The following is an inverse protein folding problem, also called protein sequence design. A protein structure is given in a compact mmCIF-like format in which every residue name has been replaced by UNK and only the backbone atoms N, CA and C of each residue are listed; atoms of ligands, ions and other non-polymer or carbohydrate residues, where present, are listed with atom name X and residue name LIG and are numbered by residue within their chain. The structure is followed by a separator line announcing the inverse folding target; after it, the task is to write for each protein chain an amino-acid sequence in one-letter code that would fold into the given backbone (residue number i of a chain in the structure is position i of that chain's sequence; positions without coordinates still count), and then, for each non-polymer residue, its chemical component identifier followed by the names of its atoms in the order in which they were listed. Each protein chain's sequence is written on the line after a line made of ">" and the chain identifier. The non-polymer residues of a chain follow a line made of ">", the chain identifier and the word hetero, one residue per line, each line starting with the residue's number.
data_IF_369656786612
#
_entry.id   IF_369656786612
#
_cell.length_a   1.000
_cell.length_b   1.000
_cell.length_c   1.000
_cell.angle_alpha   90.00
_cell.angle_beta   90.00
_cell.angle_gamma   90.00
#
_symmetry.space_group_name_H-M   'P 1'
#
loop_
_entity.id
_entity.type
_entity.pdbx_description
1 polymer ?
#
# COMPACT_ATOMS: atom_id res chain seq x y z
N UNK A 1 9.76 4.31 -22.36
CA UNK A 1 9.29 4.38 -20.72
C UNK A 1 10.25 3.42 -20.10
N UNK A 2 10.25 2.07 -20.12
CA UNK A 2 11.31 1.23 -19.80
C UNK A 2 12.68 1.25 -20.40
N UNK A 3 12.89 1.25 -21.24
CA UNK A 3 14.31 2.09 -22.19
C UNK A 3 14.85 3.06 -21.24
N UNK A 4 13.76 4.21 -21.11
CA UNK A 4 14.76 5.42 -20.54
C UNK A 4 15.25 5.47 -19.33
N UNK A 5 14.43 4.25 -18.12
CA UNK A 5 15.23 4.31 -16.83
C UNK A 5 16.24 2.87 -16.93
N UNK A 6 15.87 2.22 -18.11
CA UNK A 6 16.98 1.22 -18.18
C UNK A 6 18.41 2.02 -18.79
N UNK A 7 18.08 3.13 -19.32
CA UNK A 7 19.45 4.17 -20.67
C UNK A 7 20.02 4.40 -19.40
N UNK A 8 19.14 5.05 -18.64
CA UNK A 8 19.45 5.78 -17.14
C UNK A 8 20.75 4.64 -16.10
N UNK A 9 19.76 3.91 -16.29
CA UNK A 9 20.55 2.44 -14.98
C UNK A 9 21.74 1.99 -16.11
N UNK A 10 21.38 2.00 -17.54
CA UNK A 10 23.00 1.66 -18.09
C UNK A 10 23.96 2.99 -18.24
N UNK A 11 23.41 4.27 -18.32
CA UNK A 11 24.41 5.53 -17.71
C UNK A 11 25.15 5.32 -16.65
N UNK A 12 23.87 5.02 -15.47
CA UNK A 12 24.35 4.89 -14.13
C UNK A 12 25.53 3.98 -13.71
N UNK A 13 24.95 2.72 -14.07
CA UNK A 13 25.62 1.66 -13.63
C UNK A 13 26.61 0.65 -15.15
N UNK A 14 26.62 1.54 -16.00
CA UNK A 14 27.78 0.71 -16.83
C UNK A 14 29.04 0.53 -16.15
N UNK A 15 29.68 -0.41 -16.11
CA UNK A 15 31.25 -0.91 -16.04
C UNK A 15 31.69 -1.91 -15.65
N UNK A 16 31.40 -2.93 -17.07
CA UNK A 16 32.09 -3.51 -17.49
C UNK A 16 31.78 -4.49 -18.81
N UNK A 17 32.33 -4.40 -20.21
CA UNK A 17 32.67 -5.39 -20.36
C UNK A 17 33.52 -5.11 -21.27
N UNK A 18 35.09 -5.28 -21.12
CA UNK A 18 36.28 -5.66 -21.87
C UNK A 18 37.52 -5.09 -20.89
N UNK A 19 37.81 -5.70 -19.76
CA UNK A 19 38.88 -5.26 -19.23
C UNK A 19 40.05 -6.38 -19.58
N UNK A 20 41.24 -5.88 -20.11
CA UNK A 20 42.15 -6.24 -19.83
C UNK A 20 43.44 -6.28 -18.97
N UNK A 21 42.99 -6.07 -17.58
CA UNK A 21 43.49 -6.33 -16.40
C UNK A 21 42.42 -7.09 -15.54
N UNK A 22 43.24 -7.86 -14.74
CA UNK A 22 42.67 -8.85 -13.85
C UNK A 22 41.72 -8.32 -12.76
N UNK A 23 40.50 -9.23 -12.24
CA UNK A 23 39.63 -8.25 -11.26
C UNK A 23 40.22 -7.16 -10.08
N UNK A 24 41.27 -7.49 -9.93
CA UNK A 24 41.69 -6.64 -8.37
C UNK A 24 43.28 -5.97 -8.97
N UNK A 25 43.18 -5.72 -10.34
CA UNK A 25 43.85 -4.36 -10.31
C UNK A 25 43.24 -3.63 -11.28
N UNK A 26 43.88 -2.10 -11.27
CA UNK A 26 43.11 -1.16 -11.68
C UNK A 26 44.47 -0.49 -12.71
N UNK A 27 43.48 0.14 -14.34
CA UNK A 27 44.34 0.11 -15.27
C UNK A 27 44.73 1.66 -15.32
N UNK A 28 45.73 2.16 -14.96
CA UNK A 28 46.40 3.27 -15.44
C UNK A 28 45.90 4.03 -16.80
N UNK A 29 45.67 5.36 -16.94
CA UNK A 29 45.99 6.31 -17.91
C UNK A 29 46.90 5.56 -19.34
N UNK A 30 47.79 5.02 -19.06
CA UNK A 30 48.81 4.38 -19.69
C UNK A 30 48.72 3.14 -20.61
N UNK A 31 47.74 2.84 -19.75
CA UNK A 31 47.53 1.11 -19.99
C UNK A 31 48.43 0.09 -19.01
N UNK A 32 48.48 0.80 -17.90
CA UNK A 32 49.85 0.13 -16.75
C UNK A 32 48.40 -0.89 -15.78
N UNK A 33 48.67 -1.82 -15.61
CA UNK A 33 47.47 -2.41 -14.83
C UNK A 33 48.70 -2.48 -13.27
N UNK A 34 48.07 -1.86 -12.27
CA UNK A 34 48.16 -1.49 -11.20
C UNK A 34 47.45 -2.79 -10.05
N UNK A 35 47.60 -2.67 -8.43
CA UNK A 35 47.13 -3.39 -8.20
C UNK A 35 46.10 -2.77 -7.18
N UNK A 36 44.62 -2.65 -7.22
CA UNK A 36 43.61 -2.06 -6.60
C UNK A 36 43.65 -1.08 -4.91
N UNK A 37 44.42 -2.00 -4.43
CA UNK A 37 44.90 -1.72 -3.04
C UNK A 37 46.11 -0.16 -2.93
N UNK A 38 46.94 -0.05 -4.40
CA UNK A 38 47.62 0.96 -4.92
C UNK A 38 47.10 2.37 -5.17
N UNK A 39 46.21 2.20 -5.54
CA UNK A 39 45.01 3.47 -5.75
C UNK A 39 44.77 4.42 -4.82
N UNK A 40 45.17 5.75 -4.97
CA UNK A 40 45.41 6.95 -3.82
C UNK A 40 45.75 6.33 -2.83
N UNK A 41 46.93 5.52 -2.97
CA UNK A 41 47.65 5.36 -1.29
C UNK A 41 48.80 6.57 -0.48
N UNK A 42 48.55 7.50 -1.90
CA UNK A 42 49.75 9.00 -1.61
C UNK A 42 50.64 8.43 -2.49
N UNK A 43 51.32 8.16 -3.34
CA UNK A 43 52.52 7.21 -4.08
C UNK A 43 51.84 6.88 -5.13
N UNK A 44 52.67 8.04 -6.50
CA UNK A 44 52.72 7.24 -7.60
C UNK A 44 53.50 5.74 -7.91
N UNK A 45 52.27 4.83 -8.25
CA UNK A 45 52.32 3.65 -8.31
C UNK A 45 52.05 3.82 -10.32
N UNK A 46 51.30 4.15 -10.86
CA UNK A 46 51.31 4.71 -12.20
C UNK A 46 52.36 5.85 -12.85
N UNK A 47 53.32 4.59 -13.71
CA UNK A 47 53.87 5.70 -14.60
C UNK A 47 53.37 7.17 -15.29
N UNK A 48 52.22 7.07 -15.14
CA UNK A 48 51.69 8.55 -15.78
C UNK A 48 50.50 9.16 -14.50
N UNK A 49 51.38 8.77 -13.52
CA UNK A 49 50.33 9.17 -12.00
C UNK A 49 48.75 9.22 -11.96
N UNK A 50 48.30 8.51 -13.11
CA UNK A 50 46.88 8.49 -13.00
C UNK A 50 46.14 7.97 -11.65
N UNK A 51 47.28 7.05 -10.68
CA UNK A 51 46.45 6.30 -9.76
C UNK A 51 46.36 7.75 -8.51
N UNK A 52 46.99 8.55 -8.41
CA UNK A 52 47.25 9.56 -7.51
C UNK A 52 46.54 11.30 -8.32
N UNK A 53 45.72 11.41 -9.52
CA UNK A 53 45.71 12.44 -9.96
C UNK A 53 44.10 13.14 -9.65
N UNK A 54 43.35 11.93 -9.95
CA UNK A 54 41.56 12.36 -10.10
C UNK A 54 40.81 11.78 -8.79
N UNK A 55 41.70 11.19 -7.71
CA UNK A 55 41.36 10.00 -6.93
C UNK A 55 41.48 10.69 -5.51
N UNK A 56 41.80 11.73 -5.52
CA UNK A 56 42.39 12.79 -3.91
C UNK A 56 41.79 13.43 -3.52
N UNK A 57 40.94 14.04 -4.69
CA UNK A 57 39.84 15.35 -4.08
C UNK A 57 38.94 14.53 -4.50
N UNK A 58 37.55 14.30 -3.36
CA UNK A 58 36.82 13.64 -3.23
C UNK A 58 35.72 14.07 -4.33
N UNK A 59 35.34 13.62 -5.69
CA UNK A 59 34.48 13.18 -6.71
C UNK A 59 34.40 11.75 -5.99
N UNK A 60 32.94 12.00 -5.30
CA UNK A 60 32.39 10.66 -5.31
C UNK A 60 31.96 10.60 -6.59
N UNK A 61 32.15 9.62 -7.65
CA UNK A 61 31.77 9.17 -8.65
C UNK A 61 30.16 8.56 -8.40
N UNK A 62 29.63 8.45 -9.35
CA UNK A 62 28.55 7.92 -9.35
C UNK A 62 28.54 6.18 -9.78
N UNK A 63 29.18 5.47 -8.40
CA UNK A 63 29.23 3.86 -9.07
C UNK A 63 28.40 3.60 -8.95
N UNK A 64 27.57 2.12 -9.15
CA UNK A 64 26.50 1.24 -8.67
C UNK A 64 26.97 1.10 -7.33
N UNK A 65 27.95 0.73 -6.62
CA UNK A 65 28.81 0.75 -5.55
C UNK A 65 28.88 1.95 -4.51
N UNK A 66 28.79 3.18 -5.12
CA UNK A 66 28.06 4.39 -4.13
C UNK A 66 26.91 4.35 -3.75
N UNK A 67 26.24 4.13 -4.77
CA UNK A 67 24.75 3.70 -4.82
C UNK A 67 24.76 2.97 -3.53
N UNK A 68 24.70 1.41 -4.14
CA UNK A 68 24.55 0.43 -2.99
C UNK A 68 24.48 0.88 -1.10
N UNK A 69 26.29 1.41 -1.39
CA UNK A 69 26.79 2.01 -0.10
C UNK A 69 25.42 2.83 0.68
N UNK A 70 25.36 4.17 0.01
CA UNK A 70 24.23 5.12 0.81
C UNK A 70 23.00 4.16 0.77
N UNK A 71 22.30 3.55 -0.04
CA UNK A 71 21.17 2.76 0.02
C UNK A 71 21.28 2.22 1.46
N UNK A 72 21.91 1.16 1.37
CA UNK A 72 22.31 0.24 2.93
C UNK A 72 22.35 1.00 3.89
N UNK A 73 23.34 2.18 4.05
CA UNK A 73 23.49 2.97 5.24
C UNK A 73 22.14 3.58 5.23
N UNK A 74 21.35 4.34 4.86
CA UNK A 74 19.98 4.41 5.08
C UNK A 74 18.70 3.42 5.82
N UNK A 75 18.72 2.26 4.81
CA UNK A 75 18.50 1.07 5.24
C UNK A 75 18.22 0.58 6.64
N UNK A 76 19.71 0.87 7.03
CA UNK A 76 20.35 0.31 8.69
C UNK A 76 20.42 1.35 9.27
N UNK A 77 19.88 2.47 8.88
CA UNK A 77 19.12 3.76 10.17
C UNK A 77 18.40 3.41 10.11
N UNK A 78 16.87 2.93 9.23
CA UNK A 78 15.50 2.60 9.16
C UNK A 78 15.64 1.29 10.20
N UNK A 79 16.27 0.42 10.24
CA UNK A 79 16.37 -0.80 10.92
C UNK A 79 16.81 -0.33 12.55
N UNK A 80 18.10 0.03 12.69
CA UNK A 80 18.42 0.85 13.98
C UNK A 80 17.19 1.44 14.39
N UNK A 81 16.72 2.18 14.00
CA UNK A 81 15.17 3.14 14.67
C UNK A 81 13.88 2.11 15.14
N UNK A 82 14.62 1.27 15.08
CA UNK A 82 13.51 -0.25 15.64
C UNK A 82 13.71 -0.05 17.17
N UNK A 83 12.18 0.39 17.69
CA UNK A 83 12.28 0.34 19.53
C UNK A 83 11.58 -0.91 19.64
N UNK A 84 13.32 -1.94 20.29
CA UNK A 84 13.10 -3.49 20.56
C UNK A 84 12.40 -3.93 21.86
N UNK A 85 12.05 -2.55 22.69
CA UNK A 85 11.68 -2.25 24.19
C UNK A 85 9.59 -2.02 23.82
N UNK A 86 8.86 -2.19 22.84
CA UNK A 86 7.96 -2.06 22.46
C UNK A 86 7.55 -3.11 21.13
N UNK A 87 7.34 -4.78 21.47
CA UNK A 87 6.96 -5.65 20.76
C UNK A 87 5.77 -5.27 19.75
N UNK A 88 4.82 -4.26 20.14
CA UNK A 88 3.40 -3.60 19.55
C UNK A 88 3.55 -2.63 19.00
N UNK A 89 4.80 -1.64 18.89
CA UNK A 89 4.89 -0.29 17.94
C UNK A 89 6.57 -0.25 17.76
N UNK A 90 7.17 -1.30 16.98
CA UNK A 90 8.61 -1.31 17.23
C UNK A 90 9.09 -0.01 16.26
N UNK A 91 8.13 0.18 14.83
CA UNK A 91 8.63 0.79 14.10
C UNK A 91 7.71 2.18 14.24
N UNK A 92 6.82 2.47 15.68
CA UNK A 92 6.53 3.61 15.55
C UNK A 92 5.70 4.43 14.66
N UNK A 93 5.10 5.79 14.54
CA UNK A 93 4.17 6.51 14.18
C UNK A 93 4.40 6.25 12.49
N UNK A 94 5.34 6.31 12.20
CA UNK A 94 5.42 6.08 10.40
C UNK A 94 5.21 5.05 9.98
N UNK A 95 5.22 4.08 10.64
CA UNK A 95 5.28 2.49 9.94
C UNK A 95 4.84 2.12 8.23
N UNK A 96 3.85 3.54 8.48
CA UNK A 96 3.25 2.88 6.74
C UNK A 96 4.37 3.59 5.89
N UNK A 97 4.40 4.61 6.21
CA UNK A 97 5.89 5.33 4.96
C UNK A 97 7.26 4.32 5.35
N UNK A 98 7.71 3.63 6.44
CA UNK A 98 9.04 2.95 6.06
C UNK A 98 8.56 1.29 5.33
N UNK A 99 7.19 1.08 5.72
CA UNK A 99 6.92 0.12 4.81
C UNK A 99 7.56 0.01 3.02
N UNK A 100 6.85 1.25 2.92
CA UNK A 100 6.62 1.67 1.78
C UNK A 100 8.45 2.05 1.35
N UNK A 101 8.95 2.68 1.93
CA UNK A 101 10.50 2.90 1.71
C UNK A 101 11.57 1.53 1.65
N UNK A 102 11.09 1.00 2.61
CA UNK A 102 12.01 -0.51 2.65
C UNK A 102 11.51 -1.18 1.51
N UNK A 103 10.18 -1.37 1.04
CA UNK A 103 10.13 -1.99 -0.36
C UNK A 103 10.64 -1.79 -1.28
N UNK A 104 10.51 -0.24 -2.02
CA UNK A 104 10.68 0.64 -2.72
C UNK A 104 12.17 0.47 -3.10
N UNK A 105 12.56 0.27 -2.06
CA UNK A 105 14.57 0.19 -1.52
C UNK A 105 15.49 -1.27 -1.86
N UNK A 106 14.78 -2.11 -1.14
CA UNK A 106 15.20 -3.49 -1.13
C UNK A 106 13.29 -4.51 -1.26
N UNK A 107 13.23 -5.34 -2.47
CA UNK A 107 12.13 -5.86 -2.32
C UNK A 107 11.75 -7.23 -1.45
N UNK A 108 13.13 -7.74 -1.78
CA UNK A 108 13.57 -8.97 -1.07
C UNK A 108 13.25 -9.14 0.69
N UNK A 109 13.12 -8.51 1.37
CA UNK A 109 12.55 -8.09 2.85
C UNK A 109 10.79 -8.36 2.72
N UNK A 110 10.45 -8.10 1.58
CA UNK A 110 8.81 -8.47 1.60
C UNK A 110 8.74 -9.79 0.86
N UNK A 111 9.51 -10.02 -0.21
CA UNK A 111 9.65 -11.80 -0.98
C UNK A 111 9.80 -12.70 -0.24
N UNK A 112 11.44 -12.92 0.67
CA UNK A 112 11.94 -13.98 1.04
C UNK A 112 12.58 -13.68 2.56
N UNK A 113 12.70 -12.40 3.27
CA UNK A 113 12.89 -12.17 4.35
C UNK A 113 11.18 -12.10 5.38
N UNK A 114 10.15 -12.96 5.42
CA UNK A 114 9.22 -12.65 5.87
C UNK A 114 9.13 -12.02 7.18
N UNK A 115 9.89 -12.26 7.94
CA UNK A 115 10.06 -11.24 9.30
C UNK A 115 9.96 -10.18 9.52
N UNK A 116 10.42 -9.00 8.74
CA UNK A 116 10.42 -7.77 8.85
C UNK A 116 9.11 -7.57 8.45
N UNK A 117 8.45 -7.72 7.08
CA UNK A 117 7.54 -8.01 6.42
C UNK A 117 5.98 -8.11 7.58
N UNK A 118 6.39 -9.24 7.98
CA UNK A 118 5.18 -9.41 8.92
C UNK A 118 5.15 -8.94 10.44
N UNK A 119 6.41 -8.38 10.66
CA UNK A 119 6.47 -6.93 12.15
C UNK A 119 5.77 -6.23 11.55
N UNK A 120 6.24 -5.48 10.40
CA UNK A 120 5.07 -4.26 10.20
C UNK A 120 4.04 -4.57 9.82
N UNK A 121 3.80 -5.46 9.21
CA UNK A 121 2.07 -6.05 9.09
C UNK A 121 1.67 -5.99 10.44
N UNK A 122 1.87 -6.72 11.34
CA UNK A 122 0.98 -6.64 12.65
C UNK A 122 0.89 -5.54 13.32
N UNK A 123 1.91 -4.54 13.44
CA UNK A 123 1.95 -3.26 13.98
C UNK A 123 0.78 -2.38 12.99
N UNK A 124 1.08 -2.40 11.77
CA UNK A 124 -0.08 -1.51 10.96
C UNK A 124 -1.56 -2.08 11.18
N UNK A 125 -1.87 -3.30 11.09
CA UNK A 125 -2.98 -4.11 11.41
C UNK A 125 -3.87 -3.51 13.27
N UNK A 126 -2.25 -3.85 14.30
CA UNK A 126 -2.84 -2.44 15.32
C UNK A 126 -3.00 -1.65 15.54
N UNK A 127 -2.30 -0.99 14.87
CA UNK A 127 -2.39 0.70 14.80
C UNK A 127 -3.73 1.51 13.92
N UNK A 128 -3.89 0.76 13.09
CA UNK A 128 -5.10 0.98 12.28
C UNK A 128 -6.60 0.42 12.93
N UNK A 129 -6.50 -0.86 13.66
CA UNK A 129 -7.46 -1.43 14.50
C UNK A 129 -7.63 -0.26 15.75
N UNK A 130 -6.95 -0.14 16.09
CA UNK A 130 -7.03 0.56 17.32
C UNK A 130 -7.43 2.41 17.45
N UNK A 131 -7.06 2.58 16.22
CA UNK A 131 -7.67 3.82 15.49
C UNK A 131 -9.06 4.13 15.53
N UNK A 132 -9.52 2.89 14.97
CA UNK A 132 -11.11 2.32 14.47
C UNK A 132 -11.61 2.21 15.59
N UNK A 133 -11.26 1.63 16.54
CA UNK A 133 -12.21 1.13 17.77
C UNK A 133 -12.09 2.50 18.84
N UNK A 134 -10.89 3.70 18.47
CA UNK A 134 -11.22 4.76 19.56
C UNK A 134 -12.23 5.93 18.68
N UNK A 135 -12.28 5.78 17.34
CA UNK A 135 -12.72 6.76 16.64
C UNK A 135 -13.57 5.99 15.21
N UNK A 136 -14.51 6.65 14.52
CA UNK A 136 -15.06 5.77 13.64
C UNK A 136 -14.30 6.11 12.43
N UNK A 137 -14.56 5.15 10.66
CA UNK A 137 -13.19 5.13 10.05
C UNK A 137 -13.36 6.93 9.47
N UNK A 138 -14.76 7.38 9.30
CA UNK A 138 -14.53 9.01 8.99
C UNK A 138 -13.54 10.16 9.32
N UNK A 139 -13.38 9.81 10.60
CA UNK A 139 -12.17 10.52 11.70
C UNK A 139 -10.87 10.41 11.22
N UNK A 140 -10.58 9.10 10.58
CA UNK A 140 -8.95 8.57 10.16
C UNK A 140 -9.07 9.89 8.93
N UNK A 141 -8.16 10.65 8.32
CA UNK A 141 -7.89 11.61 7.25
C UNK A 141 -7.86 10.72 6.07
N UNK A 142 -8.20 11.06 4.94
CA UNK A 142 -7.98 10.50 3.34
C UNK A 142 -6.51 9.98 2.71
N UNK A 143 -5.73 11.60 3.60
CA UNK A 143 -4.12 10.97 3.50
C UNK A 143 -3.40 10.25 4.19
N UNK A 144 -4.05 9.86 5.54
CA UNK A 144 -3.97 8.71 6.72
C UNK A 144 -4.62 7.49 6.14
N UNK A 145 -5.44 7.46 5.31
CA UNK A 145 -6.06 6.21 5.00
C UNK A 145 -5.26 5.76 4.06
N UNK A 146 -4.65 6.95 2.92
CA UNK A 146 -4.07 6.49 1.87
C UNK A 146 -2.39 5.51 1.74
N UNK A 147 -2.07 6.31 3.12
CA UNK A 147 -0.49 5.51 3.85
C UNK A 147 -0.56 4.30 3.90
N UNK A 148 -2.42 3.89 5.17
CA UNK A 148 -2.21 2.46 5.15
C UNK A 148 -2.70 1.81 3.65
N UNK A 149 -3.28 2.37 2.60
CA UNK A 149 -3.56 1.67 1.43
C UNK A 149 -2.35 1.44 1.01
N UNK A 150 -1.42 2.21 1.00
CA UNK A 150 -0.22 1.64 0.31
C UNK A 150 0.71 1.19 0.60
N UNK A 151 0.57 1.16 2.24
CA UNK A 151 1.28 0.31 3.24
C UNK A 151 1.36 -1.42 2.86
N UNK A 152 -0.43 -1.15 3.15
CA UNK A 152 -1.02 -3.11 3.13
C UNK A 152 -0.52 -3.77 1.65
N UNK A 153 -0.57 -2.90 0.56
CA UNK A 153 0.13 -2.90 -0.71
C UNK A 153 1.55 -3.90 -0.57
N UNK A 154 2.44 -2.82 -0.05
CA UNK A 154 3.39 -3.12 0.48
C UNK A 154 3.72 -4.71 1.11
N UNK A 155 2.64 -4.73 2.56
CA UNK A 155 3.00 -5.89 3.66
C UNK A 155 2.01 -7.19 3.32
N UNK A 156 1.16 -7.20 2.10
CA UNK A 156 0.34 -8.47 1.34
C UNK A 156 -0.59 -8.25 2.42
N UNK A 157 -1.63 -7.12 3.04
CA UNK A 157 -2.84 -6.95 3.15
C UNK A 157 -3.84 -6.60 2.67
N UNK A 158 -4.74 -7.10 2.39
CA UNK A 158 -5.60 -6.56 1.29
C UNK A 158 -6.54 -5.49 1.69
N UNK A 159 -6.03 -4.48 1.15
CA UNK A 159 -6.93 -3.04 1.62
C UNK A 159 -8.40 -2.91 1.17
N UNK A 160 -8.83 -3.93 -0.11
CA UNK A 160 -10.05 -4.17 -0.06
C UNK A 160 -11.45 -4.84 0.92
N UNK A 161 -10.32 -5.92 1.78
CA UNK A 161 -10.62 -6.86 2.12
C UNK A 161 -10.14 -6.52 4.05
N UNK A 162 -9.81 -5.49 4.31
CA UNK A 162 -8.89 -5.44 5.74
C UNK A 162 -10.14 -5.82 6.55
N UNK A 163 -10.45 -7.21 7.08
CA UNK A 163 -10.77 -7.45 7.98
C UNK A 163 -12.75 -7.14 6.89
N UNK A 164 -13.22 -6.59 7.51
CA UNK A 164 -14.83 -5.81 7.22
C UNK A 164 -14.94 -4.66 5.69
N UNK A 165 -13.65 -3.93 6.30
CA UNK A 165 -13.63 -2.64 5.54
C UNK A 165 -13.02 -2.84 4.21
N UNK A 166 -13.85 -2.37 3.20
CA UNK A 166 -12.92 -1.95 2.28
C UNK A 166 -12.50 -0.44 2.11
N UNK A 167 -11.13 -0.28 2.22
CA UNK A 167 -10.55 0.62 2.35
C UNK A 167 -10.62 1.91 1.00
N UNK A 168 -10.16 0.83 0.60
CA UNK A 168 -9.73 1.49 -1.00
C UNK A 168 -11.66 2.35 -1.56
N UNK A 169 -12.66 0.97 -1.08
CA UNK A 169 -13.93 1.96 -1.89
C UNK A 169 -14.27 3.12 -0.81
N UNK A 170 -13.85 2.98 0.71
CA UNK A 170 -14.21 4.29 1.15
C UNK A 170 -13.42 5.56 0.90
N UNK A 171 -11.89 5.49 0.88
CA UNK A 171 -11.57 6.11 -0.07
C UNK A 171 -12.09 6.44 -1.61
N UNK A 172 -12.13 6.35 -2.23
CA UNK A 172 -12.96 6.03 -3.85
C UNK A 172 -14.04 7.45 -3.42
N UNK A 173 -15.05 6.86 -2.72
CA UNK A 173 -16.07 7.65 -1.88
C UNK A 173 -15.39 9.04 -1.64
N UNK A 174 -14.82 9.28 -0.92
CA UNK A 174 -14.02 10.44 -0.34
C UNK A 174 -13.53 11.42 -1.07
N UNK A 175 -12.72 10.85 -2.39
CA UNK A 175 -12.73 11.97 -3.42
C UNK A 175 -13.28 12.01 -4.57
N UNK A 176 -14.79 11.14 -4.57
CA UNK A 176 -16.00 11.69 -5.53
C UNK A 176 -16.71 13.02 -4.48
N UNK A 177 -16.76 12.72 -3.76
CA UNK A 177 -17.46 13.90 -2.49
C UNK A 177 -16.66 15.30 -2.53
N UNK A 178 -15.37 14.90 -3.38
CA UNK A 178 -14.72 16.74 -3.24
C UNK A 178 -14.29 17.02 -4.54
N UNK A 179 -14.02 18.35 -4.60
CA UNK A 179 -13.92 18.88 -5.94
C UNK A 179 -12.26 19.04 -6.12
N UNK A 180 -11.44 18.82 -4.82
CA UNK A 180 -9.88 19.16 -5.07
C UNK A 180 -9.86 18.09 -3.73
N UNK A 181 -8.94 17.09 -4.00
CA UNK A 181 -8.22 15.94 -3.37
C UNK A 181 -7.01 16.32 -3.82
N UNK A 182 -6.17 15.94 -2.66
CA UNK A 182 -4.62 15.37 -2.21
C UNK A 182 -3.89 14.45 -3.74
N UNK A 183 -3.10 15.06 -4.73
CA UNK A 183 -2.43 13.90 -5.30
C UNK A 183 -2.26 12.71 -4.50
N UNK A 184 -1.48 12.83 -3.34
CA UNK A 184 -1.11 11.26 -2.89
C UNK A 184 -2.21 10.50 -2.84
N UNK A 185 -3.36 10.84 -3.04
CA UNK A 185 -4.79 9.68 -2.58
C UNK A 185 -5.01 9.81 -3.55
N UNK A 186 -5.05 10.06 -4.62
CA UNK A 186 -5.46 9.36 -6.30
C UNK A 186 -3.83 8.45 -6.71
N UNK A 187 -2.90 9.17 -6.37
CA UNK A 187 -1.84 8.01 -6.03
C UNK A 187 -2.21 7.04 -5.49
N UNK A 188 -2.57 6.73 -4.31
CA UNK A 188 -2.80 5.10 -3.47
C UNK A 188 -3.76 4.52 -4.20
N UNK A 189 -5.16 5.26 -4.51
CA UNK A 189 -6.37 4.27 -5.23
C UNK A 189 -5.68 3.66 -6.54
N UNK A 190 -4.65 4.91 -7.58
CA UNK A 190 -4.11 3.84 -8.82
C UNK A 190 -3.41 2.96 -8.48
N UNK A 191 -2.46 2.97 -7.30
CA UNK A 191 -1.34 1.90 -6.81
C UNK A 191 -2.46 0.56 -6.29
N UNK A 192 -3.67 0.98 -5.61
CA UNK A 192 -4.71 -0.13 -4.93
C UNK A 192 -5.16 -0.90 -6.09
N UNK A 193 -5.26 -0.31 -7.39
CA UNK A 193 -5.46 -0.78 -9.10
C UNK A 193 -7.31 -0.17 -9.02
N UNK A 194 -7.86 0.76 -8.15
CA UNK A 194 -8.88 0.89 -8.79
C UNK A 194 -9.20 2.31 -9.72
N UNK A 195 -9.49 2.46 -10.36
CA UNK A 195 -10.19 3.37 -11.52
C UNK A 195 -10.08 4.36 -11.35
N UNK A 196 -8.87 5.64 -12.36
CA UNK A 196 -8.70 6.66 -11.91
C UNK A 196 -9.62 7.27 -13.34
N UNK A 197 -10.77 8.39 -12.84
CA UNK A 197 -11.62 8.86 -13.96
C UNK A 197 -11.47 9.74 -14.76
N UNK A 198 -11.53 10.20 -16.08
CA UNK A 198 -11.41 11.57 -16.69
C UNK A 198 -11.48 12.67 -15.21
N UNK A 199 -12.40 12.54 -14.74
CA UNK A 199 -12.88 13.63 -13.21
C UNK A 199 -11.40 13.91 -12.73
N UNK A 200 -10.92 12.67 -12.38
CA UNK A 200 -10.22 12.34 -11.39
C UNK A 200 -8.41 13.00 -11.89
N UNK A 201 -8.43 12.89 -13.45
CA UNK A 201 -7.20 13.83 -14.16
C UNK A 201 -7.67 15.33 -13.99
N UNK A 202 -8.67 15.50 -14.57
CA UNK A 202 -9.29 17.15 -14.11
C UNK A 202 -8.47 18.02 -13.04
N UNK A 203 -8.77 16.58 -11.99
CA UNK A 203 -8.71 17.31 -10.56
C UNK A 203 -7.05 17.22 -10.52
N UNK A 204 -6.54 16.47 -10.83
CA UNK A 204 -4.89 16.31 -10.77
C UNK A 204 -4.10 17.34 -11.89
N UNK A 205 -4.40 17.73 -12.94
CA UNK A 205 -3.93 18.92 -13.53
C UNK A 205 -4.59 20.36 -12.89
N UNK A 206 -6.18 19.81 -12.91
CA UNK A 206 -6.21 21.27 -12.18
C UNK A 206 -5.33 21.64 -10.99
N UNK A 207 -5.15 20.83 -10.02
CA UNK A 207 -4.43 20.84 -8.96
C UNK A 207 -2.63 21.45 -9.35
N UNK A 208 -2.47 20.86 -10.76
CA UNK A 208 -0.35 21.52 -11.19
C UNK A 208 -0.50 22.57 -11.40
N UNK A 209 -2.27 23.46 -12.29
CA UNK A 209 -1.75 24.90 -12.55
C UNK A 209 -2.22 25.46 -11.69
N UNK A 210 -3.56 25.49 -11.41
CA UNK A 210 -4.05 26.50 -10.14
C UNK A 210 -3.24 26.42 -8.34
N UNK A 211 -2.25 25.76 -8.80
CA UNK A 211 -1.47 25.81 -7.59
C UNK A 211 -0.73 27.24 -7.86
N UNK A 212 -1.00 28.25 -7.86
CA UNK A 212 -0.95 30.19 -8.28
C UNK A 212 0.40 30.53 -6.75
N UNK A 213 0.71 29.47 -6.21
CA UNK A 213 1.81 29.65 -5.29
C UNK A 213 3.19 28.81 -6.10
N UNK A 214 3.97 29.79 -6.55
CA UNK A 214 5.87 29.10 -6.74
C UNK A 214 6.55 28.34 -5.57
N UNK A 215 5.31 27.59 -4.91
CA UNK A 215 6.12 26.79 -3.49
C UNK A 215 5.52 25.76 -3.26
N UNK A 216 4.70 25.11 -3.96
CA UNK A 216 3.89 23.69 -4.03
C UNK A 216 4.35 22.68 -5.01
N UNK A 217 6.06 22.56 -5.76
CA UNK A 217 6.67 22.03 -6.29
C UNK A 217 6.07 20.04 -6.03
N UNK A 218 6.55 20.27 -4.63
CA UNK A 218 6.25 18.94 -3.85
C UNK A 218 4.60 17.71 -4.18
N UNK A 219 3.67 19.00 -4.26
CA UNK A 219 2.32 18.50 -5.06
C UNK A 219 1.69 18.34 -6.13
N UNK A 220 2.81 19.02 -6.96
CA UNK A 220 2.61 19.05 -8.29
C UNK A 220 3.50 17.90 -8.88
N UNK A 221 4.67 17.54 -8.25
CA UNK A 221 5.09 16.45 -8.93
C UNK A 221 4.54 14.87 -8.17
N UNK A 222 3.66 15.14 -7.45
CA UNK A 222 2.77 13.60 -6.71
C UNK A 222 1.49 13.66 -7.68
N UNK A 223 1.02 14.79 -8.27
CA UNK A 223 0.03 15.41 -9.35
C UNK A 223 0.73 14.57 -10.58
N UNK A 224 2.00 14.60 -11.01
CA UNK A 224 2.24 14.37 -12.39
C UNK A 224 2.55 12.20 -12.14
N UNK A 225 3.28 12.26 -11.03
CA UNK A 225 3.52 10.98 -10.57
C UNK A 225 1.50 10.04 -10.39
N UNK A 226 0.80 10.97 -9.87
CA UNK A 226 -0.56 9.67 -9.98
C UNK A 226 -0.88 9.89 -11.44
N UNK A 227 -0.72 11.00 -12.07
CA UNK A 227 -1.21 11.22 -13.64
C UNK A 227 -0.20 9.86 -14.79
N UNK A 228 0.88 9.52 -14.06
CA UNK A 228 2.08 8.26 -14.79
C UNK A 228 1.51 7.54 -14.48
N UNK A 229 0.74 7.37 -13.01
CA UNK A 229 0.40 5.56 -12.67
C UNK A 229 -1.14 5.80 -13.27
N UNK A 230 -2.09 6.94 -13.46
CA UNK A 230 -3.06 6.32 -14.23
C UNK A 230 -2.84 6.24 -15.60
N UNK A 231 -1.80 6.85 -16.77
CA UNK A 231 -1.74 6.28 -17.72
C UNK A 231 -1.03 5.00 -18.37
N UNK A 232 -0.86 4.16 -17.33
CA UNK A 232 -0.31 2.74 -16.82
C UNK A 232 -1.86 2.04 -16.75
N UNK A 233 -2.89 2.44 -16.49
CA UNK A 233 -3.95 1.80 -16.50
C UNK A 233 -4.53 1.24 -17.34
N UNK A 234 -5.14 -0.18 -17.91
CA UNK A 234 -5.57 -0.76 -19.02
C UNK A 234 -6.82 0.12 -19.96
N UNK A 235 -7.15 1.00 -18.95
CA UNK A 235 -8.32 1.90 -19.57
C UNK A 235 -7.79 3.11 -20.30
N UNK A 236 -6.54 3.06 -21.06
CA UNK A 236 -5.46 3.77 -21.83
C UNK A 236 -6.57 5.35 -22.13
N UNK A 237 -7.12 6.53 -21.86
CA UNK A 237 -7.75 7.67 -21.94
C UNK A 237 -6.90 8.56 -22.22
N UNK A 238 -5.56 8.38 -22.08
CA UNK A 238 -4.87 9.64 -21.22
C UNK A 238 -3.54 9.80 -22.34
N UNK A 239 -3.44 10.89 -22.70
CA UNK A 239 -2.25 11.07 -24.04
C UNK A 239 -0.94 11.56 -23.03
N UNK A 240 -0.30 10.67 -23.41
CA UNK A 240 1.13 10.90 -22.17
C UNK A 240 1.57 12.63 -22.94
N UNK A 241 1.67 13.10 -23.73
CA UNK A 241 2.06 14.64 -24.59
C UNK A 241 1.66 15.31 -23.15
N UNK A 242 0.52 15.28 -22.36
CA UNK A 242 -0.11 16.24 -21.69
C UNK A 242 0.63 16.24 -20.18
N UNK A 243 1.33 15.05 -20.15
CA UNK A 243 2.23 14.83 -18.76
C UNK A 243 3.19 15.45 -19.31
N UNK A 244 3.81 15.06 -20.29
CA UNK A 244 5.35 15.62 -20.97
C UNK A 244 5.66 17.20 -20.21
N UNK A 245 4.73 18.09 -20.44
CA UNK A 245 4.52 19.52 -20.14
C UNK A 245 4.41 19.62 -18.93
N UNK A 246 3.91 19.16 -18.21
CA UNK A 246 3.64 18.92 -16.53
C UNK A 246 5.39 18.76 -16.31
N UNK A 247 6.19 17.62 -16.71
CA UNK A 247 7.54 17.40 -16.49
C UNK A 247 8.34 17.81 -17.21
N UNK A 248 7.99 18.82 -17.38
CA UNK A 248 9.00 19.91 -18.50
C UNK A 248 8.74 20.81 -17.35
N UNK A 249 7.80 21.26 -17.43
CA UNK A 249 7.72 22.98 -15.97
C UNK A 249 8.29 22.19 -14.53
N UNK A 250 8.42 20.88 -13.93
CA UNK A 250 9.04 20.46 -12.79
C UNK A 250 10.53 21.08 -13.27
N UNK A 251 11.28 20.25 -14.59
CA UNK A 251 12.71 20.34 -14.83
C UNK A 251 12.89 21.80 -14.79
N UNK A 252 12.44 23.09 -15.28
CA UNK A 252 12.51 24.28 -15.23
C UNK A 252 12.90 24.72 -14.05
N UNK A 253 12.72 24.01 -12.44
CA UNK A 253 13.01 24.40 -10.80
C UNK A 253 14.29 24.13 -11.21
N UNK A 254 14.77 23.34 -11.69
CA UNK A 254 16.36 23.00 -10.88
C UNK A 254 16.75 24.70 -10.64
N UNK A 255 17.76 24.54 -9.25
CA UNK A 255 18.86 25.57 -8.88
C UNK A 255 20.03 25.12 -10.01
N UNK A 256 20.90 25.84 -9.97
CA UNK A 256 21.92 25.66 -10.40
C UNK A 256 23.10 24.54 -9.30
N UNK A 257 22.61 24.39 -8.49
CA UNK A 257 23.28 23.50 -7.55
C UNK A 257 22.86 21.88 -7.27
N UNK A 258 21.54 21.99 -8.71
CA UNK A 258 21.12 20.44 -8.81
C UNK A 258 19.92 20.29 -8.17
N UNK A 259 19.59 20.93 -6.79
CA UNK A 259 18.71 20.88 -6.01
C UNK A 259 17.15 21.12 -6.96
N UNK A 260 15.89 21.03 -6.38
CA UNK A 260 14.60 21.46 -6.43
C UNK A 260 14.48 21.78 -5.45
N UNK A 261 14.08 23.26 -5.02
CA UNK A 261 13.36 24.02 -3.73
C UNK A 261 14.15 23.26 -2.52
N UNK A 262 14.16 21.72 -1.92
CA UNK A 262 14.93 21.14 -0.97
C UNK A 262 15.10 19.79 -0.95
N UNK A 263 15.34 18.89 -0.18
CA UNK A 263 15.73 17.15 -0.52
C UNK A 263 14.38 16.42 -0.78
N UNK A 264 13.48 16.88 -0.03
CA UNK A 264 12.30 16.01 -0.27
C UNK A 264 11.75 16.44 -1.91
N UNK A 265 11.73 17.57 -2.05
CA UNK A 265 11.07 18.04 -3.06
C UNK A 265 12.39 17.68 -4.86
N UNK A 266 12.96 17.68 -4.52
CA UNK A 266 14.27 17.08 -5.25
C UNK A 266 13.85 15.47 -5.70
N UNK A 267 14.05 15.01 -4.45
CA UNK A 267 13.85 13.27 -4.62
C UNK A 267 12.33 13.31 -5.54
N UNK A 268 11.43 13.86 -4.63
CA UNK A 268 9.85 13.64 -5.59
C UNK A 268 9.72 13.95 -6.81
N UNK A 269 10.88 14.75 -7.17
CA UNK A 269 10.60 15.45 -8.84
C UNK A 269 11.42 14.57 -9.47
N UNK A 270 12.38 14.09 -9.21
CA UNK A 270 12.88 13.04 -9.69
C UNK A 270 12.43 11.62 -9.69
N UNK A 271 11.66 11.24 -8.91
CA UNK A 271 10.57 10.27 -8.96
C UNK A 271 9.87 10.11 -10.25
N UNK A 272 9.39 11.60 -10.28
CA UNK A 272 8.51 12.13 -11.35
C UNK A 272 8.93 11.91 -12.54
N UNK A 273 10.09 12.32 -13.07
CA UNK A 273 10.62 12.07 -14.13
C UNK A 273 10.91 10.66 -14.29
N UNK A 274 11.44 9.89 -13.52
CA UNK A 274 11.59 8.34 -13.62
C UNK A 274 10.36 7.66 -13.92
N UNK A 275 9.26 8.35 -13.93
CA UNK A 275 7.91 7.03 -14.42
C UNK A 275 7.24 8.13 -15.94
N UNK A 276 7.97 9.14 -16.25
CA UNK A 276 7.45 10.04 -17.62
C UNK A 276 8.68 10.36 -18.83
N UNK A 277 9.45 10.28 -18.36
CA UNK A 277 10.41 10.70 -19.22
C UNK A 277 10.81 9.69 -20.77
N UNK A 278 11.21 10.47 -21.70
CA UNK A 278 11.77 9.52 -23.00
C UNK A 278 12.45 10.29 -23.21
N UNK A 279 13.51 9.77 -23.98
CA UNK A 279 15.03 10.30 -23.95
C UNK A 279 15.16 11.37 -25.48
N UNK A 280 14.32 12.47 -25.17
CA UNK A 280 14.00 13.52 -26.15
C UNK A 280 14.52 14.88 -25.33
N UNK A 281 14.64 14.95 -24.14
CA UNK A 281 14.61 15.95 -23.42
C UNK A 281 15.93 16.36 -22.38
N UNK A 282 16.95 16.04 -22.88
CA UNK A 282 18.57 16.24 -22.08
C UNK A 282 18.41 17.64 -21.88
N UNK A 283 17.96 18.83 -22.30
CA UNK A 283 18.63 20.09 -22.77
C UNK A 283 18.78 21.10 -20.97
N UNK A 284 17.13 20.82 -20.45
CA UNK A 284 16.49 21.91 -19.32
C UNK A 284 16.66 20.84 -17.98
N UNK A 285 17.54 19.46 -17.53
CA UNK A 285 17.16 18.95 -16.22
C UNK A 285 18.46 18.39 -15.90
N UNK A 286 20.03 18.55 -15.36
CA UNK A 286 20.94 17.87 -14.81
C UNK A 286 20.66 16.85 -13.72
N UNK A 287 20.14 15.86 -14.05
CA UNK A 287 19.98 14.47 -13.24
C UNK A 287 20.62 14.16 -12.51
N UNK A 288 22.02 14.14 -12.92
CA UNK A 288 23.19 13.88 -12.19
C UNK A 288 23.39 14.37 -11.02
N UNK A 289 23.35 15.87 -11.29
CA UNK A 289 23.79 17.13 -10.43
C UNK A 289 22.60 17.04 -9.22
N UNK A 290 21.65 16.61 -9.59
CA UNK A 290 20.01 16.63 -8.28
C UNK A 290 20.62 15.06 -7.44
N UNK A 291 21.42 14.30 -7.73
CA UNK A 291 21.52 13.35 -7.60
C UNK A 291 22.40 13.30 -6.66
N UNK A 292 23.96 13.75 -6.38
CA UNK A 292 24.69 14.15 -6.45
C UNK A 292 24.35 14.68 -4.91
N UNK A 293 23.63 15.81 -4.73
CA UNK A 293 23.64 17.05 -3.85
C UNK A 293 22.25 15.75 -2.99
N UNK A 294 21.40 14.61 -3.48
CA UNK A 294 20.81 13.76 -2.48
C UNK A 294 21.82 13.23 -1.68
N UNK A 295 22.82 12.78 -2.31
CA UNK A 295 23.93 11.64 -1.74
C UNK A 295 24.80 12.68 -0.58
N UNK A 296 25.19 13.71 -1.51
CA UNK A 296 25.92 14.62 0.05
C UNK A 296 25.18 15.14 0.98
N UNK A 297 23.77 15.05 0.92
CA UNK A 297 22.69 15.05 2.22
C UNK A 297 22.70 14.30 2.79
N UNK A 298 23.02 12.60 2.70
CA UNK A 298 23.06 11.80 3.92
C UNK A 298 24.03 12.01 5.21
N UNK A 299 23.33 11.93 6.37
CA UNK A 299 24.44 12.42 7.36
C UNK A 299 25.09 11.01 7.85
N UNK A 300 25.83 11.20 8.45
CA UNK A 300 27.16 10.07 9.45
C UNK A 300 26.18 9.23 9.86
N UNK A 301 25.33 9.29 10.38
CA UNK A 301 23.86 8.04 10.94
C UNK A 301 23.36 7.19 9.91
N UNK A 302 23.79 7.74 8.37
CA UNK A 302 23.17 7.07 7.52
C UNK A 302 21.51 7.54 7.19
N UNK A 303 21.02 8.47 8.26
CA UNK A 303 19.69 9.33 7.57
C UNK A 303 20.12 10.31 6.33
N UNK A 304 18.53 10.44 5.92
CA UNK A 304 18.39 11.89 5.22
C UNK A 304 17.65 12.86 6.07
N UNK A 305 18.10 12.97 7.60
CA UNK A 305 17.96 13.90 8.59
C UNK A 305 16.55 13.31 9.53
N UNK A 306 15.48 13.09 8.57
CA UNK A 306 14.43 12.34 9.40
C UNK A 306 13.31 11.06 8.67
N UNK A 307 12.53 10.25 9.02
CA UNK A 307 12.03 9.15 8.46
C UNK A 307 11.19 9.78 6.84
N UNK A 308 10.88 10.64 7.12
CA UNK A 308 10.10 11.65 6.14
C UNK A 308 10.52 12.09 4.73
N UNK A 309 12.14 11.96 5.02
CA UNK A 309 13.28 12.75 3.95
C UNK A 309 13.79 11.29 3.43
N UNK A 310 14.01 10.49 4.44
CA UNK A 310 14.52 9.23 3.72
C UNK A 310 13.60 8.34 3.37
N UNK A 311 11.92 8.64 3.29
CA UNK A 311 11.03 7.96 2.65
C UNK A 311 10.93 8.15 1.31
N UNK A 312 10.93 9.36 0.86
CA UNK A 312 11.40 10.14 -0.49
C UNK A 312 12.56 9.73 -0.90
N UNK A 313 13.86 10.13 -0.45
CA UNK A 313 15.06 9.63 -0.99
C UNK A 313 15.14 7.95 -1.16
N UNK A 314 14.80 7.56 -0.87
CA UNK A 314 15.12 5.55 -0.68
C UNK A 314 14.80 5.29 -2.11
N UNK A 315 13.40 5.51 -2.33
CA UNK A 315 13.24 5.22 -3.69
C UNK A 315 14.26 5.90 -5.32
N UNK A 316 14.61 6.95 -4.70
CA UNK A 316 15.32 7.33 -5.78
C UNK A 316 16.82 6.45 -6.18
N UNK A 317 17.31 6.07 -5.12
CA UNK A 317 18.18 5.33 -4.89
C UNK A 317 18.27 3.65 -5.66
N UNK A 318 17.00 3.35 -5.95
CA UNK A 318 17.29 2.74 -6.67
C UNK A 318 16.34 2.97 -8.19
N UNK A 319 16.22 3.83 -8.70
CA UNK A 319 15.73 4.20 -9.53
C UNK A 319 14.24 4.12 -9.91
N UNK A 320 13.15 4.08 -9.23
CA UNK A 320 12.11 3.86 -8.72
C UNK A 320 11.10 5.29 -7.84
N UNK A 321 9.84 4.88 -7.91
CA UNK A 321 8.99 5.89 -7.55
C UNK A 321 7.65 5.00 -6.70
N UNK A 322 6.74 5.97 -5.89
CA UNK A 322 6.15 5.94 -5.66
C UNK A 322 4.46 4.87 -6.22
N UNK A 323 5.25 5.44 -7.61
CA UNK A 323 4.00 4.55 -8.64
C UNK A 323 4.22 2.62 -8.81
N UNK A 324 5.76 2.36 -8.36
CA UNK A 324 5.95 1.55 -8.59
C UNK A 324 5.36 0.53 -7.07
N UNK A 325 4.93 1.25 -6.32
CA UNK A 325 4.03 0.59 -5.13
C UNK A 325 2.77 -0.51 -5.79
N UNK A 326 3.23 -1.86 -5.28
CA UNK A 326 1.99 -3.01 -5.50
C UNK A 326 1.99 -4.18 -4.94
N UNK A 327 1.20 -4.72 -4.97
CA UNK A 327 0.56 -6.32 -4.36
C UNK A 327 1.03 -7.40 -5.18
N UNK A 328 2.04 -7.31 -6.29
CA UNK A 328 2.28 -7.75 -7.64
C UNK A 328 3.41 -9.12 -6.90
N UNK A 329 4.06 -8.43 -5.58
CA UNK A 329 5.30 -9.78 -4.85
C UNK A 329 4.67 -10.12 -3.92
N UNK A 330 2.93 -10.28 -3.51
CA UNK A 330 2.57 -11.24 -3.18
C UNK A 330 1.91 -12.29 -3.08
N UNK A 331 2.50 -13.28 -2.82
CA UNK A 331 2.07 -14.71 -3.35
C UNK A 331 0.48 -14.83 -2.83
N UNK A 332 -0.41 -15.27 -3.58
CA UNK A 332 -1.79 -15.38 -3.19
C UNK A 332 -2.21 -15.51 -1.56
N UNK A 333 -2.54 -14.91 -0.91
CA UNK A 333 -2.20 -15.80 0.58
C UNK A 333 -3.21 -16.62 0.52
N UNK A 334 -3.00 -18.13 1.12
CA UNK A 334 -3.45 -18.70 2.03
C UNK A 334 -3.64 -18.19 3.23
N UNK A 335 -4.03 -16.92 3.74
CA UNK A 335 -5.13 -16.51 4.99
C UNK A 335 -5.58 -17.50 5.26
N UNK A 336 -5.71 -18.35 6.64
CA UNK A 336 -6.99 -18.55 7.39
C UNK A 336 -7.43 -17.30 8.02
N UNK A 337 -8.34 -16.83 7.36
CA UNK A 337 -9.17 -15.47 7.93
C UNK A 337 -9.79 -16.13 9.07
N UNK A 338 -9.86 -17.56 9.37
CA UNK A 338 -10.25 -17.98 10.85
C UNK A 338 -9.61 -17.23 11.96
N UNK A 339 -8.47 -17.46 12.19
CA UNK A 339 -6.99 -17.30 13.06
C UNK A 339 -7.25 -15.54 13.72
N UNK A 340 -6.97 -15.10 12.45
CA UNK A 340 -7.04 -13.54 12.47
C UNK A 340 -8.42 -12.46 13.19
N UNK A 341 -9.52 -13.38 12.98
CA UNK A 341 -10.78 -12.87 13.74
C UNK A 341 -10.92 -13.68 14.80
N UNK A 342 -10.40 -15.06 15.37
CA UNK A 342 -10.38 -15.83 16.51
C UNK A 342 -9.31 -14.72 17.46
N UNK A 343 -8.31 -13.86 16.76
CA UNK A 343 -7.62 -12.86 17.80
C UNK A 343 -8.02 -11.88 17.73
N UNK A 344 -8.97 -11.39 17.31
CA UNK A 344 -9.74 -9.89 17.61
C UNK A 344 -11.14 -10.04 18.21
N UNK A 345 -11.85 -11.35 18.55
CA UNK A 345 -12.77 -11.50 19.53
C UNK A 345 -12.39 -11.81 20.87
N UNK A 346 -10.87 -11.86 21.21
CA UNK A 346 -10.03 -12.32 22.47
C UNK A 346 -10.52 -10.75 23.26
N UNK A 347 -10.48 -9.71 22.36
CA UNK A 347 -9.56 -8.44 22.93
C UNK A 347 -10.54 -7.30 23.12
N UNK A 348 -12.37 -7.51 23.17
CA UNK A 348 -13.34 -6.86 22.80
C UNK A 348 -13.85 -7.04 24.11
N UNK A 349 -14.08 -5.66 25.46
CA UNK A 349 -14.57 -6.01 26.55
C UNK A 349 -15.77 -6.71 26.59
N UNK A 350 -16.89 -5.58 25.58
CA UNK A 350 -18.19 -5.72 25.93
C UNK A 350 -18.94 -6.64 24.62
N UNK A 351 -18.94 -8.04 25.36
CA UNK A 351 -19.70 -9.21 24.54
C UNK A 351 -21.05 -9.83 24.71
N UNK A 352 -21.90 -9.55 23.35
CA UNK A 352 -23.21 -9.91 23.03
C UNK A 352 -22.88 -11.70 23.18
N UNK A 353 -23.69 -12.35 24.27
CA UNK A 353 -24.30 -13.70 23.52
C UNK A 353 -25.28 -14.00 22.77
N UNK A 354 -25.36 -14.31 21.84
CA UNK A 354 -26.51 -14.51 20.93
C UNK A 354 -26.35 -16.00 20.26
N UNK A 355 -27.85 -16.35 20.17
CA UNK A 355 -27.84 -18.08 19.92
C UNK A 355 -28.34 -17.98 18.57
N UNK A 356 -28.01 -18.28 17.35
CA UNK A 356 -28.40 -18.65 16.09
C UNK A 356 -28.90 -20.09 15.76
N UNK A 357 -30.17 -20.35 15.50
CA UNK A 357 -30.09 -21.63 14.77
C UNK A 357 -30.30 -21.84 13.15
N UNK A 358 -30.42 -22.62 12.68
CA UNK A 358 -30.51 -23.35 11.49
C UNK A 358 -31.70 -24.31 11.56
N UNK A 359 -32.94 -24.04 11.02
CA UNK A 359 -33.79 -25.10 10.79
C UNK A 359 -34.44 -25.17 9.39
N UNK A 360 -35.16 -26.83 9.26
CA UNK A 360 -34.96 -26.93 7.89
C UNK A 360 -36.34 -27.99 7.52
N UNK A 361 -37.46 -27.53 7.12
CA UNK A 361 -38.67 -27.91 6.59
C UNK A 361 -39.79 -27.45 7.52
N UNK A 362 -41.06 -27.47 7.20
CA UNK A 362 -41.93 -27.06 8.18
C UNK A 362 -42.36 -27.67 9.86
N UNK A 363 -41.78 -28.79 10.21
CA UNK A 363 -41.82 -29.23 11.10
C UNK A 363 -40.56 -28.93 12.09
N UNK A 364 -40.28 -27.87 12.37
CA UNK A 364 -39.60 -26.63 12.98
C UNK A 364 -38.50 -27.47 13.39
N UNK A 365 -38.00 -28.63 12.41
CA UNK A 365 -36.79 -29.91 12.76
C UNK A 365 -35.30 -28.78 12.91
N UNK A 366 -34.98 -28.82 13.89
CA UNK A 366 -33.45 -28.03 14.22
C UNK A 366 -32.30 -28.56 13.86
N UNK A 367 -31.97 -28.07 13.02
CA UNK A 367 -30.38 -28.74 12.27
C UNK A 367 -29.59 -28.41 12.73
N UNK A 368 -28.89 -27.19 13.37
CA UNK A 368 -28.21 -26.62 14.17
C UNK A 368 -28.07 -25.49 15.02
N UNK A 369 -28.15 -25.23 16.03
CA UNK A 369 -28.01 -24.27 16.92
C UNK A 369 -26.31 -23.70 17.64
N UNK A 370 -26.19 -23.15 17.41
CA UNK A 370 -24.85 -22.64 17.93
C UNK A 370 -24.85 -20.77 18.84
N UNK A 371 -24.13 -20.92 19.79
CA UNK A 371 -24.14 -20.04 20.74
C UNK A 371 -22.52 -19.00 20.46
N UNK A 372 -22.83 -17.38 20.37
CA UNK A 372 -21.45 -16.77 19.51
C UNK A 372 -21.49 -15.46 20.44
N UNK A 373 -20.53 -15.34 21.36
CA UNK A 373 -20.03 -14.11 22.04
C UNK A 373 -19.28 -13.05 21.34
N UNK A 374 -20.02 -12.12 20.51
CA UNK A 374 -19.76 -11.35 19.38
C UNK A 374 -19.75 -9.68 20.08
N UNK A 375 -19.03 -8.78 19.83
CA UNK A 375 -18.87 -7.65 20.08
C UNK A 375 -20.04 -7.18 20.04
N UNK A 376 -20.50 -6.11 21.23
CA UNK A 376 -22.06 -5.20 21.39
C UNK A 376 -22.09 -4.47 20.22
N UNK A 377 -23.14 -4.11 19.44
CA UNK A 377 -23.53 -3.55 18.54
C UNK A 377 -23.42 -3.90 16.89
N UNK A 378 -22.67 -5.50 16.83
CA UNK A 378 -22.21 -6.01 15.55
C UNK A 378 -24.05 -6.25 14.80
N UNK A 379 -24.02 -6.42 13.50
CA UNK A 379 -25.32 -6.34 12.64
C UNK A 379 -24.91 -7.96 12.53
N UNK A 380 -26.41 -8.42 12.71
CA UNK A 380 -26.62 -10.13 12.65
C UNK A 380 -26.06 -10.52 11.43
N UNK A 381 -25.76 -9.84 10.70
CA UNK A 381 -24.83 -10.56 9.25
C UNK A 381 -23.88 -10.58 9.89
N UNK A 382 -23.21 -9.70 10.64
CA UNK A 382 -21.66 -9.98 10.99
C UNK A 382 -21.89 -11.11 11.92
N UNK A 383 -22.98 -11.76 13.05
CA UNK A 383 -22.81 -12.91 13.44
C UNK A 383 -23.04 -14.05 12.46
N UNK A 384 -23.81 -14.14 11.60
CA UNK A 384 -23.88 -15.22 10.35
C UNK A 384 -22.38 -15.19 9.98
N UNK A 385 -21.57 -14.34 9.56
CA UNK A 385 -19.74 -14.34 8.75
C UNK A 385 -19.35 -15.11 9.89
N UNK A 386 -19.47 -14.79 11.43
CA UNK A 386 -18.63 -15.58 11.97
C UNK A 386 -19.11 -16.42 12.34
N UNK A 387 -20.79 -17.06 12.13
CA UNK A 387 -21.16 -18.28 12.53
C UNK A 387 -20.54 -19.52 11.81
N UNK A 388 -20.33 -19.11 10.20
CA UNK A 388 -20.03 -19.71 8.87
C UNK A 388 -18.38 -20.00 9.16
N UNK A 389 -17.99 -19.12 9.84
CA UNK A 389 -15.97 -19.31 10.31
C UNK A 389 -16.53 -20.46 11.36
N UNK A 390 -17.22 -20.64 12.24
CA UNK A 390 -16.92 -21.54 13.59
C UNK A 390 -17.77 -22.76 13.06
N UNK A 391 -18.51 -22.85 12.30
CA UNK A 391 -19.28 -23.96 11.95
C UNK A 391 -19.68 -23.99 10.38
N UNK A 392 -19.27 -24.68 9.42
CA UNK A 392 -19.71 -25.07 8.09
C UNK A 392 -20.71 -25.18 7.71
N UNK A 393 -21.84 -25.66 8.61
CA UNK A 393 -22.81 -25.60 7.93
C UNK A 393 -24.27 -24.23 8.02
N UNK A 394 -23.24 -22.91 8.80
CA UNK A 394 -23.88 -21.93 8.99
C UNK A 394 -22.92 -20.73 7.04
N UNK A 395 -22.27 -21.74 6.60
CA UNK A 395 -21.69 -20.91 5.43
C UNK A 395 -23.15 -20.09 4.08
N UNK A 396 -22.88 -19.16 4.20
CA UNK A 396 -24.24 -19.01 3.08
C UNK A 396 -23.71 -17.88 2.20
N UNK A 397 -24.73 -17.69 0.99
CA UNK A 397 -24.69 -16.92 0.18
C UNK A 397 -25.75 -15.93 0.01
N UNK A 398 -25.38 -14.58 -0.86
CA UNK A 398 -26.29 -13.88 -1.06
C UNK A 398 -25.51 -13.02 -2.10
N UNK A 399 -26.79 -12.36 -2.29
CA UNK A 399 -27.21 -11.56 -3.38
C UNK A 399 -27.40 -9.93 -2.83
N UNK A 400 -26.92 -8.92 -3.41
CA UNK A 400 -26.63 -7.26 -3.39
C UNK A 400 -28.05 -6.55 -4.10
N UNK A 401 -29.21 -6.61 -2.96
CA UNK A 401 -30.31 -6.31 -3.19
C UNK A 401 -30.46 -4.82 -2.52
N UNK A 402 -30.62 -3.07 -3.51
CA UNK A 402 -30.62 -1.87 -3.36
C UNK A 402 -29.25 -2.08 -1.97
N UNK A 403 -28.34 -2.15 -2.50
CA UNK A 403 -27.12 -2.03 -1.65
C UNK A 403 -26.84 -2.86 0.00
N UNK A 404 -27.85 -3.70 0.16
CA UNK A 404 -28.02 -4.41 0.96
C UNK A 404 -28.08 -6.04 0.40
N UNK A 405 -27.62 -6.91 1.80
CA UNK A 405 -26.91 -8.32 1.28
C UNK A 405 -28.96 -8.99 1.35
N UNK A 406 -29.31 -9.59 0.53
CA UNK A 406 -29.98 -10.78 0.91
C UNK A 406 -29.81 -12.22 0.57
N UNK A 407 -29.63 -13.14 1.61
CA UNK A 407 -29.26 -14.11 1.56
C UNK A 407 -30.35 -15.55 0.92
N UNK A 408 -29.48 -16.03 -0.26
CA UNK A 408 -30.60 -17.23 -0.93
C UNK A 408 -29.93 -18.64 -0.56
N UNK A 409 -28.77 -18.63 0.04
CA UNK A 409 -28.05 -20.02 0.23
C UNK A 409 -27.85 -20.00 1.63
N UNK A 410 -27.68 -21.27 2.47
CA UNK A 410 -27.39 -21.30 3.86
C UNK A 410 -26.71 -23.29 3.86
N UNK A 411 -26.14 -23.67 3.84
CA UNK A 411 -25.41 -24.69 3.96
C UNK A 411 -25.65 -25.69 2.99
N UNK A 412 -25.60 -24.94 1.51
CA UNK A 412 -25.54 -25.35 0.05
C UNK A 412 -27.00 -25.75 -0.11
N UNK A 413 -27.73 -25.50 0.68
CA UNK A 413 -29.54 -24.75 -0.04
C UNK A 413 -29.66 -24.00 0.02
N UNK A 414 -30.07 -24.12 -1.22
CA UNK A 414 -30.76 -22.55 -2.12
C UNK A 414 -32.40 -22.71 -2.24
N UNK A 415 -32.46 -21.09 -1.95
CA UNK A 415 -33.99 -20.88 -2.28
C UNK A 415 -34.35 -21.22 -3.60
N UNK A 416 -35.89 -22.04 -3.27
CA UNK A 416 -36.27 -22.68 -4.82
C UNK A 416 -37.63 -21.90 -5.05
N UNK A 417 -37.88 -21.17 -5.74
CA UNK A 417 -38.93 -20.61 -6.71
C UNK A 417 -40.00 -21.96 -7.03
N UNK A 418 -39.56 -23.14 -7.65
CA UNK A 418 -40.67 -23.97 -8.21
C UNK A 418 -41.47 -24.51 -7.17
N UNK A 419 -40.71 -25.02 -5.91
CA UNK A 419 -41.39 -25.72 -5.07
C UNK A 419 -41.58 -24.77 -3.86
N UNK A 420 -41.47 -23.57 -3.76
CA UNK A 420 -41.92 -22.39 -2.56
C UNK A 420 -41.13 -22.25 -1.52
N UNK A 421 -40.27 -22.71 -1.76
CA UNK A 421 -39.17 -22.79 -0.37
C UNK A 421 -38.12 -21.56 -0.37
N UNK A 422 -37.95 -21.41 0.70
CA UNK A 422 -37.11 -19.91 0.97
C UNK A 422 -36.82 -20.01 2.01
N UNK A 423 -35.38 -19.29 2.29
CA UNK A 423 -34.80 -18.66 3.77
C UNK A 423 -35.66 -17.47 4.74
N UNK A 424 -35.95 -17.68 5.56
CA UNK A 424 -36.30 -16.58 6.52
C UNK A 424 -35.91 -16.46 7.87
N UNK A 425 -35.95 -15.17 8.29
CA UNK A 425 -34.79 -15.13 9.37
C UNK A 425 -36.24 -14.64 10.36
N UNK A 426 -36.15 -15.45 11.32
CA UNK A 426 -36.70 -15.06 12.80
C UNK A 426 -36.13 -14.46 13.69
N UNK A 427 -36.75 -13.84 14.81
CA UNK A 427 -36.18 -13.62 16.41
C UNK A 427 -37.53 -14.08 17.13
N UNK A 428 -36.93 -14.79 18.13
CA UNK A 428 -37.35 -15.57 19.11
C UNK A 428 -37.71 -14.58 20.39
N UNK A 429 -38.71 -14.39 20.43
CA UNK A 429 -39.32 -13.25 21.55
C UNK A 429 -39.35 -13.99 23.25
N UNK A 430 -39.60 -15.64 23.07
CA UNK A 430 -39.43 -16.69 24.35
C UNK A 430 -38.57 -17.05 24.23
N UNK A 431 -37.61 -17.78 25.65
CA UNK A 431 -37.30 -19.01 26.19
C UNK A 431 -37.57 -20.45 25.25
N UNK A 432 -38.68 -20.71 25.33
CA UNK A 432 -39.14 -21.59 24.66
C UNK A 432 -39.54 -21.80 23.25
N UNK A 433 -38.92 -20.65 22.51
CA UNK A 433 -39.31 -20.86 21.28
C UNK A 433 -40.63 -21.19 20.38
N UNK A 434 -41.79 -20.45 21.47
CA UNK A 434 -43.29 -20.60 20.81
C UNK A 434 -43.40 -19.25 19.85
N UNK A 435 -42.91 -18.19 20.08
CA UNK A 435 -43.24 -16.69 19.70
C UNK A 435 -42.29 -16.51 18.44
N UNK A 436 -42.51 -16.60 17.31
CA UNK A 436 -41.42 -16.30 16.17
C UNK A 436 -41.96 -15.00 15.81
N UNK A 437 -40.76 -13.95 15.77
CA UNK A 437 -41.37 -12.66 14.90
C UNK A 437 -40.80 -12.70 13.47
N UNK A 438 -41.08 -12.58 12.67
CA UNK A 438 -40.70 -12.69 11.17
C UNK A 438 -39.91 -11.29 10.98
N UNK A 439 -38.92 -11.23 10.39
CA UNK A 439 -37.68 -9.83 10.53
C UNK A 439 -37.80 -10.00 8.23
N UNK A 440 -38.10 -9.10 8.31
CA UNK A 440 -38.38 -8.53 6.73
C UNK A 440 -37.06 -7.62 6.25
N UNK A 441 -36.57 -6.81 7.26
CA UNK A 441 -34.93 -6.56 6.73
C UNK A 441 -34.35 -7.14 6.46
N UNK A 442 -33.05 -6.31 5.83
CA UNK A 442 -31.80 -7.35 5.46
C UNK A 442 -31.31 -7.26 7.27
N UNK A 443 -30.47 -8.59 7.09
CA UNK A 443 -29.74 -8.85 8.22
C UNK A 443 -28.73 -7.94 8.32
N UNK A 444 -28.64 -6.82 7.64
CA UNK A 444 -27.52 -6.16 8.04
C UNK A 444 -27.68 -4.84 8.61
N UNK A 445 -29.13 -4.78 8.63
CA UNK A 445 -30.13 -3.79 9.36
C UNK A 445 -30.46 -4.02 10.81
N UNK A 446 -30.17 -5.28 10.77
CA UNK A 446 -30.19 -6.27 11.95
C UNK A 446 -29.38 -6.08 13.75
N UNK A 447 -29.27 -5.08 15.03
CA UNK A 447 -28.72 -5.59 15.33
C UNK A 447 -29.52 -6.05 16.81
N UNK A 448 -28.85 -7.51 17.08
CA UNK A 448 -29.05 -7.91 18.34
C UNK A 448 -29.06 -7.28 19.29
N UNK A 449 -29.56 -7.67 20.34
CA UNK A 449 -28.83 -7.68 22.16
C UNK A 449 -28.54 -9.31 22.70
N UNK A 450 -28.26 -8.87 23.59
CA UNK A 450 -27.07 -9.56 24.50
C UNK A 450 -28.58 -10.41 24.74
N UNK A 451 -27.83 -11.97 24.77
CA UNK A 451 -29.17 -13.09 24.89
C UNK A 451 -30.27 -13.40 23.97
N UNK A 452 -30.41 -12.89 23.12
CA UNK A 452 -31.08 -12.85 22.00
C UNK A 452 -30.83 -14.20 21.00
N UNK A 453 -31.80 -14.60 20.49
CA UNK A 453 -32.00 -15.72 19.67
C UNK A 453 -32.93 -15.63 18.13
N UNK A 454 -31.89 -15.93 17.03
CA UNK A 454 -32.38 -15.69 15.73
C UNK A 454 -32.50 -17.00 15.38
N UNK A 455 -33.16 -17.45 14.08
CA UNK A 455 -33.66 -18.10 13.37
C UNK A 455 -33.53 -18.14 11.84
N UNK A 456 -32.51 -19.03 10.78
CA UNK A 456 -32.91 -19.17 9.80
C UNK A 456 -33.92 -20.32 9.61
N UNK A 457 -34.87 -20.07 8.77
CA UNK A 457 -35.56 -20.93 8.70
C UNK A 457 -35.73 -21.25 7.57
N UNK A 458 -35.75 -22.50 6.85
CA UNK A 458 -35.99 -22.99 4.82
C UNK A 458 -37.66 -23.80 5.24
N UNK A 459 -38.36 -22.96 4.65
CA UNK A 459 -39.55 -23.42 4.73
C UNK A 459 -40.48 -22.45 3.33
N UNK A 460 -41.75 -23.25 3.29
CA UNK A 460 -42.22 -22.47 1.90
C UNK A 460 -43.08 -21.86 2.47
N UNK A 461 -42.95 -20.12 1.41
CA UNK A 461 -43.56 -19.60 1.60
C UNK A 461 -45.22 -18.77 1.98
N UNK A 462 -46.00 -18.30 2.51
CA UNK A 462 -47.37 -18.27 3.05
C UNK A 462 -48.55 -18.01 1.74
N UNK A 463 -47.35 -17.72 0.36
CA UNK A 463 -48.21 -17.66 -1.04
C UNK A 463 -48.81 -18.60 -0.97
N UNK A 464 -48.37 -20.30 -1.01
CA UNK A 464 -48.72 -21.31 -1.68
C UNK A 464 -49.55 -21.52 -1.14
N UNK A 465 -50.60 -21.49 -0.74
CA UNK A 465 -51.76 -22.25 -0.19
C UNK A 465 -52.86 -22.06 -1.44
#
# INVERSE_FOLDING_TARGET
>A
MVEHVENLRQRIFKGDDNRPCNSDQYMCLNNQCIHRSKLCNGQYDCADNSDEGHCCESHEDFTPDSLYKIRSRAQNWIHLSRNENQPARKWGPDVSRIAVALYLSNDSHFRENKSIRDEISYELNLDLLSKLALKKLEDVSSTELAYYINAFLVTCIDPRKFYVLDLVSELRKRVDAQNHTNPAVLLALCNAGERITERDVEKLTSVFWKAHREFWTDTQALAVLALACAAKQPDKRFDMVEINDLTMELKKRQYRNGTIENLKTTALVLQALFETESEADEENFDEEKALKQIFRSQKKDGSFGNVANTYYVLPVLRCRSLVNISSSHCSSPVINEQEALKHLMNQLEDKWSVRFSLWIGNNRTVERTITLNVPANSSFYRIMEFAAVVDIRFKFEYTMRNGKPYIYSISEIQDDPENGMFWFLFKSSSSDESDLEIITKSPADVVPVSKQHFIFWYRCGEWNH
#
